data_IF_864449753907
#
_entry.id   IF_864449753907
#
_cell.length_a   1.000
_cell.length_b   1.000
_cell.length_c   1.000
_cell.angle_alpha   90.00
_cell.angle_beta   90.00
_cell.angle_gamma   90.00
#
_symmetry.space_group_name_H-M   'P 1'
#
loop_
_entity.id
_entity.type
_entity.pdbx_description
1 polymer ?
#
# COMPACT_ATOMS: atom_id res chain seq x y z
N UNK A 1 8.21 -4.89 -6.30
CA UNK A 1 8.40 -6.36 -7.67
C UNK A 1 7.66 -7.21 -7.41
N UNK A 2 7.09 -7.88 -6.49
CA UNK A 2 6.21 -8.86 -6.52
C UNK A 2 4.75 -8.53 -6.77
N UNK A 3 4.16 -7.20 -6.10
CA UNK A 3 3.48 -6.60 -6.12
C UNK A 3 3.06 -5.78 -7.95
N UNK A 4 3.62 -5.52 -8.19
CA UNK A 4 4.18 -5.15 -9.57
C UNK A 4 3.98 -6.23 -10.34
N UNK A 5 4.45 -7.17 -10.47
CA UNK A 5 4.72 -8.58 -11.13
C UNK A 5 3.30 -9.18 -11.10
N UNK A 6 2.66 -9.11 -9.96
CA UNK A 6 1.11 -9.69 -10.00
C UNK A 6 -0.06 -8.22 -10.38
N UNK A 7 0.74 -7.58 -10.71
CA UNK A 7 -0.45 -5.59 -11.31
C UNK A 7 0.01 -6.20 -12.75
N UNK A 8 0.93 -6.56 -13.54
CA UNK A 8 0.88 -6.87 -14.85
C UNK A 8 0.55 -8.10 -14.82
N UNK A 9 0.11 -8.88 -14.33
CA UNK A 9 -0.52 -10.28 -15.06
C UNK A 9 -2.01 -10.63 -15.15
N UNK A 10 -2.44 -9.56 -14.11
CA UNK A 10 -3.51 -9.32 -13.73
C UNK A 10 -4.06 -8.62 -15.28
N UNK A 11 -3.07 -7.38 -15.36
CA UNK A 11 -3.49 -6.59 -16.28
C UNK A 11 -3.75 -7.44 -17.96
N UNK A 12 -2.73 -8.00 -18.11
CA UNK A 12 -2.53 -9.29 -19.22
C UNK A 12 -3.82 -10.04 -19.22
N UNK A 13 -4.30 -10.62 -18.04
CA UNK A 13 -5.55 -11.43 -17.88
C UNK A 13 -6.69 -10.00 -18.85
N UNK A 14 -6.50 -9.06 -18.54
CA UNK A 14 -7.74 -8.25 -18.99
C UNK A 14 -8.69 -7.32 -18.03
N UNK A 15 -7.47 -7.72 -16.65
CA UNK A 15 -8.25 -6.64 -15.39
C UNK A 15 -7.65 -5.31 -15.47
N UNK A 16 -8.61 -4.52 -15.12
CA UNK A 16 -8.04 -3.47 -14.69
C UNK A 16 -7.15 -3.11 -13.61
N UNK A 17 -6.09 -2.02 -13.14
CA UNK A 17 -5.35 -2.03 -12.23
C UNK A 17 -5.10 -0.61 -12.22
N UNK A 18 -5.18 -0.06 -10.74
CA UNK A 18 -4.33 1.27 -10.47
C UNK A 18 -3.29 0.98 -9.46
N UNK A 19 -2.12 1.44 -9.50
CA UNK A 19 -1.13 1.49 -8.85
C UNK A 19 -0.94 3.31 -7.83
N UNK A 20 -0.95 3.08 -6.73
CA UNK A 20 -0.52 4.26 -5.88
C UNK A 20 -0.10 3.77 -5.03
N UNK A 21 1.25 4.97 -4.57
CA UNK A 21 1.67 4.93 -2.97
C UNK A 21 0.66 5.17 -2.17
N UNK A 22 0.30 5.14 -1.19
CA UNK A 22 -0.02 5.30 0.52
C UNK A 22 -0.88 6.95 0.53
N UNK A 23 0.91 7.57 0.70
CA UNK A 23 1.11 8.94 0.83
C UNK A 23 0.10 10.12 -0.74
N UNK A 24 0.69 9.40 -1.79
CA UNK A 24 0.11 9.95 -2.89
C UNK A 24 -1.91 9.43 -2.67
N UNK A 25 -2.18 8.40 -2.68
CA UNK A 25 -3.67 8.29 -2.29
C UNK A 25 -4.19 8.93 -1.30
N UNK A 26 -3.73 9.25 -0.32
CA UNK A 26 -4.13 10.28 1.01
C UNK A 26 -3.76 11.56 0.30
N UNK A 27 -2.74 12.28 0.21
CA UNK A 27 -2.90 13.28 -0.56
C UNK A 27 -3.79 13.79 -1.12
N UNK A 28 -3.82 12.65 -2.09
CA UNK A 28 -5.08 13.20 -3.60
C UNK A 28 -6.49 12.87 -2.83
N UNK A 29 -6.83 12.03 -1.61
CA UNK A 29 -8.22 12.65 -1.25
C UNK A 29 -8.25 13.83 -0.67
N UNK A 30 -7.52 13.68 0.44
CA UNK A 30 -7.28 15.05 1.29
C UNK A 30 -8.18 16.01 0.24
N UNK A 31 -7.32 16.59 -0.96
CA UNK A 31 -7.71 17.46 -1.92
C UNK A 31 -8.89 17.52 -2.89
N UNK A 32 -9.36 16.58 -2.77
CA UNK A 32 -10.54 16.09 -3.57
C UNK A 32 -11.47 16.40 -1.80
N UNK A 33 -11.37 16.31 -0.79
CA UNK A 33 -12.36 16.39 0.44
C UNK A 33 -12.50 18.04 0.25
N UNK A 34 -11.01 19.21 0.18
CA UNK A 34 -11.03 20.15 0.70
C UNK A 34 -12.06 20.74 -0.77
N UNK A 35 -11.97 20.19 -1.58
CA UNK A 35 -12.87 20.54 -3.17
C UNK A 35 -14.22 20.13 -2.95
N UNK A 36 -14.42 19.81 -2.60
CA UNK A 36 -15.95 18.86 -2.29
C UNK A 36 -16.22 18.07 -3.20
N UNK A 37 -15.34 17.06 -3.50
CA UNK A 37 -15.26 16.15 -5.13
C UNK A 37 -14.74 14.86 -4.16
N UNK A 38 -15.16 14.94 -3.21
CA UNK A 38 -14.42 13.23 -2.48
C UNK A 38 -15.31 12.03 -3.09
N UNK A 39 -16.43 11.91 -3.35
CA UNK A 39 -16.95 11.24 -3.99
C UNK A 39 -16.66 10.29 -5.63
N UNK A 40 -16.43 11.63 -6.05
CA UNK A 40 -15.62 11.55 -7.74
C UNK A 40 -14.17 11.24 -7.35
N UNK A 41 -13.36 11.41 -6.69
CA UNK A 41 -11.83 10.81 -6.88
C UNK A 41 -12.27 9.84 -5.88
N UNK A 42 -12.74 8.84 -4.67
CA UNK A 42 -12.75 7.62 -4.07
C UNK A 42 -13.12 6.80 -5.56
N UNK A 43 -14.52 7.14 -6.36
CA UNK A 43 -14.80 6.54 -7.76
C UNK A 43 -12.87 5.93 -8.02
N UNK A 44 -12.02 6.81 -8.13
CA UNK A 44 -10.78 6.18 -9.06
C UNK A 44 -9.76 5.08 -8.40
N UNK A 45 -9.89 5.25 -6.86
CA UNK A 45 -9.74 3.71 -6.49
C UNK A 45 -10.60 2.69 -6.44
N UNK A 46 -11.94 2.87 -6.53
CA UNK A 46 -13.02 2.08 -6.31
C UNK A 46 -13.20 0.94 -7.66
N UNK A 47 -13.30 1.71 -8.72
CA UNK A 47 -13.45 1.00 -10.06
C UNK A 47 -12.73 0.26 -10.77
N UNK A 48 -10.89 0.29 -10.00
CA UNK A 48 -9.97 -0.85 -10.88
C UNK A 48 -10.61 -2.26 -10.16
N UNK A 49 -10.11 -3.23 -11.09
CA UNK A 49 -10.39 -4.85 -10.21
C UNK A 49 -9.74 -4.70 -9.37
N UNK A 50 -7.99 -3.99 -9.44
CA UNK A 50 -7.30 -4.72 -8.61
C UNK A 50 -6.63 -3.19 -8.09
N UNK A 51 -6.16 -2.94 -6.98
CA UNK A 51 -5.91 -1.65 -6.10
C UNK A 51 -4.70 -1.95 -5.93
N UNK A 52 -3.67 -1.72 -6.23
CA UNK A 52 -2.12 -1.47 -5.91
C UNK A 52 -1.72 -0.34 -4.82
N UNK A 53 -1.61 -0.30 -3.93
CA UNK A 53 -1.00 0.41 -2.73
C UNK A 53 0.15 0.44 -2.31
N UNK A 54 0.99 0.61 -2.47
CA UNK A 54 2.77 0.86 -2.52
C UNK A 54 3.13 1.07 -1.50
N UNK A 55 4.05 0.84 -0.66
CA UNK A 55 4.81 1.69 0.97
C UNK A 55 4.16 2.29 1.93
N UNK A 56 2.91 1.11 2.17
CA UNK A 56 2.23 1.72 3.64
C UNK A 56 3.33 1.52 4.77
N UNK A 57 2.91 2.20 5.60
CA UNK A 57 3.73 2.46 6.78
C UNK A 57 5.05 3.28 6.89
N UNK A 58 5.65 4.36 6.16
CA UNK A 58 6.27 4.72 5.49
C UNK A 58 6.48 6.17 6.57
N UNK A 59 4.86 7.16 6.67
CA UNK A 59 4.63 7.66 7.41
C UNK A 59 3.38 7.86 8.33
N UNK A 60 3.30 8.02 9.27
CA UNK A 60 2.00 8.00 10.24
C UNK A 60 1.26 8.55 9.71
N UNK A 61 0.37 8.51 9.58
CA UNK A 61 -1.31 9.26 9.12
C UNK A 61 -1.75 9.99 10.16
N UNK A 62 -2.49 11.06 9.71
CA UNK A 62 -3.46 11.64 10.71
C UNK A 62 -4.72 10.71 10.70
N UNK A 63 -5.64 10.84 11.77
CA UNK A 63 -6.78 10.17 12.12
C UNK A 63 -7.82 10.79 11.13
N UNK A 64 -7.51 11.98 10.37
CA UNK A 64 -8.36 12.21 9.19
C UNK A 64 -8.01 11.67 8.06
N UNK A 65 -6.77 11.59 7.47
CA UNK A 65 -6.03 10.95 6.51
C UNK A 65 -6.52 8.97 6.51
N UNK A 66 -6.05 8.43 7.27
CA UNK A 66 -6.86 7.55 8.13
C UNK A 66 -8.25 6.99 8.45
N UNK A 67 -9.14 7.74 7.87
CA UNK A 67 -10.12 7.64 8.04
C UNK A 67 -10.45 7.86 6.59
N UNK A 68 -9.54 8.67 5.38
CA UNK A 68 -9.94 8.39 4.10
C UNK A 68 -9.53 7.13 3.09
N UNK A 69 -8.53 6.47 3.79
CA UNK A 69 -7.74 5.50 3.93
C UNK A 69 -8.49 4.06 3.63
N UNK A 70 -9.42 4.32 5.46
CA UNK A 70 -10.61 3.36 5.79
C UNK A 70 -11.66 3.19 4.83
N UNK A 71 -12.14 4.10 4.68
CA UNK A 71 -13.34 3.94 3.45
C UNK A 71 -13.04 3.33 2.08
N UNK A 72 -11.49 3.64 1.47
CA UNK A 72 -11.39 3.20 0.48
C UNK A 72 -11.31 1.44 0.35
N UNK A 73 -10.39 1.22 1.80
CA UNK A 73 -10.68 -0.56 2.73
C UNK A 73 -11.97 -0.59 2.43
N UNK A 74 -12.83 -0.32 3.25
CA UNK A 74 -14.31 -0.63 3.74
C UNK A 74 -15.22 -0.76 2.50
N UNK A 75 -14.46 -0.05 1.28
CA UNK A 75 -15.81 0.29 -0.04
C UNK A 75 -15.19 -0.97 -0.73
N UNK A 76 -13.88 -1.27 -0.92
CA UNK A 76 -13.36 -2.58 -2.05
C UNK A 76 -13.98 -4.30 -0.93
N UNK A 77 -13.65 -3.89 0.80
CA UNK A 77 -13.93 -5.28 0.66
C UNK A 77 -15.32 -5.81 0.71
N UNK A 78 -14.94 -7.10 0.19
CA UNK A 78 -15.71 -7.83 -0.80
C UNK A 78 -16.21 -7.71 -2.13
N UNK A 79 -15.37 -6.44 -2.62
CA UNK A 79 -16.11 -5.93 -3.91
C UNK A 79 -14.93 -5.47 -4.70
N UNK A 80 -13.85 -5.82 -4.42
CA UNK A 80 -12.10 -5.55 -5.50
C UNK A 80 -10.81 -5.53 -5.10
N UNK A 81 -10.07 -6.18 -5.46
CA UNK A 81 -8.70 -6.94 -4.71
C UNK A 81 -8.32 -5.62 -4.57
N UNK A 82 -7.45 -5.99 -3.57
CA UNK A 82 -6.72 -5.08 -3.04
C UNK A 82 -4.71 -5.44 -2.82
N UNK A 83 -3.77 -4.86 -3.29
CA UNK A 83 -2.44 -5.59 -3.14
C UNK A 83 -1.53 -4.30 -2.70
N UNK A 84 -1.29 -4.68 -1.36
CA UNK A 84 -0.47 -4.12 -0.55
C UNK A 84 1.12 -4.51 0.11
N UNK A 85 1.71 -3.08 -0.01
CA UNK A 85 3.42 -3.66 0.39
C UNK A 85 3.65 -2.38 1.95
N UNK A 86 4.10 -3.63 2.34
CA UNK A 86 4.40 -2.76 3.98
C UNK A 86 5.74 -3.16 4.18
N UNK A 87 6.73 -2.39 4.63
CA UNK A 87 7.78 -2.46 5.74
C UNK A 87 7.33 -2.83 7.20
N UNK A 88 6.11 -2.51 7.66
CA UNK A 88 5.82 -2.62 8.94
C UNK A 88 4.78 -3.83 9.37
N UNK A 89 5.10 -4.49 10.68
CA UNK A 89 4.73 -5.54 11.07
C UNK A 89 2.96 -5.23 11.43
N UNK A 90 2.21 -6.35 11.18
CA UNK A 90 0.75 -5.60 11.77
C UNK A 90 0.42 -4.88 13.23
N UNK A 91 1.32 -5.43 13.96
CA UNK A 91 1.32 -4.77 15.45
C UNK A 91 1.56 -3.34 15.41
N UNK A 92 2.18 -2.95 14.35
CA UNK A 92 2.75 -1.54 13.96
C UNK A 92 1.78 -0.35 13.28
N UNK A 93 0.58 -1.61 13.45
CA UNK A 93 -0.34 -0.20 11.81
C UNK A 93 -1.30 0.93 12.79
N UNK A 94 -1.11 0.25 14.46
CA UNK A 94 -1.73 1.74 15.27
C UNK A 94 -0.80 2.33 15.34
N UNK A 95 0.82 2.43 15.49
CA UNK A 95 1.29 3.82 14.59
C UNK A 95 0.67 4.34 13.29
N UNK A 96 0.90 3.40 12.65
CA UNK A 96 0.47 4.03 11.40
C UNK A 96 -0.12 4.54 11.05
N UNK A 97 -1.69 4.19 11.54
CA UNK A 97 -3.15 4.79 11.44
C UNK A 97 -3.40 5.82 12.31
N UNK A 98 -2.28 6.12 13.13
CA UNK A 98 -2.52 7.01 14.55
C UNK A 98 -3.87 7.03 15.35
N UNK A 99 -4.59 5.52 15.51
CA UNK A 99 -5.49 4.88 16.20
C UNK A 99 -5.80 3.75 15.94
N UNK A 100 -5.21 3.14 17.35
CA UNK A 100 -5.45 1.52 17.50
C UNK A 100 -6.94 1.05 16.85
N UNK A 101 -7.88 1.35 17.08
CA UNK A 101 -9.17 0.76 16.65
C UNK A 101 -9.73 1.06 15.44
N UNK A 102 -8.97 2.01 14.81
CA UNK A 102 -9.35 2.28 13.27
C UNK A 102 -8.01 1.96 12.73
N UNK A 103 -7.30 1.23 12.78
CA UNK A 103 -5.93 0.07 12.33
C UNK A 103 -6.56 -0.79 12.91
N UNK A 104 -7.28 -1.60 13.57
CA UNK A 104 -7.51 -2.97 13.90
C UNK A 104 -9.02 -2.86 12.77
N UNK A 105 -9.67 -1.80 12.73
CA UNK A 105 -10.81 -2.20 11.84
C UNK A 105 -10.89 -2.39 10.43
N UNK A 106 -9.31 -1.77 9.71
CA UNK A 106 -8.60 -2.02 8.56
C UNK A 106 -8.01 -3.11 8.71
N UNK A 107 -7.77 -3.12 9.67
CA UNK A 107 -6.66 -5.15 9.90
C UNK A 107 -7.40 -5.88 9.29
N UNK A 108 -8.99 -5.80 9.97
CA UNK A 108 -10.03 -6.82 10.58
C UNK A 108 -10.23 -7.30 9.00
N UNK A 109 -10.89 -5.83 7.72
CA UNK A 109 -11.14 -6.25 6.67
C UNK A 109 -9.97 -6.48 5.65
N UNK A 110 -8.82 -6.04 5.77
CA UNK A 110 -7.62 -6.69 4.85
C UNK A 110 -7.40 -8.20 4.87
N UNK A 111 -7.61 -8.16 6.29
CA UNK A 111 -7.12 -10.20 6.76
C UNK A 111 -7.56 -10.90 6.82
N UNK A 112 -9.70 -10.48 6.69
CA UNK A 112 -10.46 -11.56 6.41
C UNK A 112 -10.67 -12.39 5.36
N UNK A 113 -10.15 -11.82 3.95
CA UNK A 113 -9.74 -12.53 2.87
C UNK A 113 -8.37 -12.34 2.15
N UNK A 114 -7.52 -12.66 2.65
CA UNK A 114 -5.51 -12.43 2.19
C UNK A 114 -5.16 -13.50 2.30
N UNK A 115 -3.80 -13.43 0.99
CA UNK A 115 -2.56 -14.23 1.45
C UNK A 115 -1.39 -13.39 1.86
N UNK A 116 -1.00 -13.54 2.95
CA UNK A 116 0.35 -12.83 3.27
C UNK A 116 1.19 -13.22 3.07
N UNK A 117 2.33 -12.48 2.36
CA UNK A 117 3.74 -13.07 1.44
C UNK A 117 4.08 -12.66 2.63
N UNK A 118 5.54 -13.34 3.69
CA UNK A 118 6.43 -12.54 4.37
C UNK A 118 7.47 -12.68 3.77
N UNK A 119 8.45 -11.02 3.34
CA UNK A 119 9.67 -11.24 2.66
C UNK A 119 10.57 -10.80 3.05
N UNK A 120 11.42 -11.81 3.60
CA UNK A 120 12.71 -12.06 4.20
C UNK A 120 14.19 -12.00 3.69
N UNK A 121 15.08 -11.14 4.26
CA UNK A 121 16.40 -11.46 3.09
C UNK A 121 16.87 -9.84 3.27
N UNK A 122 17.91 -9.52 2.53
CA UNK A 122 18.92 -8.53 2.39
C UNK A 122 18.39 -7.41 1.34
N UNK A 123 18.15 -6.63 1.56
CA UNK A 123 18.15 -5.35 0.46
C UNK A 123 18.82 -5.92 -0.95
N UNK A 124 18.02 -6.02 -1.64
CA UNK A 124 18.33 -6.10 -3.15
C UNK A 124 19.05 -4.73 -4.00
N UNK A 125 18.65 -3.61 -3.32
CA UNK A 125 19.36 -2.07 -3.80
C UNK A 125 20.72 -2.55 -2.75
N UNK A 126 20.99 -2.74 -2.26
CA UNK A 126 22.58 -2.81 -1.45
C UNK A 126 23.07 -3.94 -2.13
N UNK A 127 22.42 -5.00 -2.66
CA UNK A 127 23.41 -6.40 -3.03
C UNK A 127 24.41 -5.83 -4.25
N UNK A 128 24.47 -4.84 -5.17
CA UNK A 128 25.38 -4.24 -5.86
C UNK A 128 26.29 -3.40 -5.61
N UNK A 129 25.64 -2.57 -4.11
CA UNK A 129 26.85 -1.36 -3.57
C UNK A 129 27.89 -2.37 -2.78
N UNK A 130 27.49 -3.15 -1.83
CA UNK A 130 28.02 -4.10 -0.85
C UNK A 130 29.00 -5.06 -1.75
N UNK A 131 29.01 -5.53 -3.46
CA UNK A 131 29.49 -6.35 -4.15
C UNK A 131 30.92 -4.97 -4.90
N UNK A 132 30.53 -3.83 -4.88
CA UNK A 132 31.63 -2.66 -5.40
C UNK A 132 32.40 -2.68 -4.20
N UNK A 133 31.81 -2.58 -2.99
CA UNK A 133 32.89 -2.16 -1.58
C UNK A 133 33.72 -3.07 -1.41
N UNK A 134 33.70 -4.57 -1.20
CA UNK A 134 34.41 -5.65 -1.25
C UNK A 134 35.43 -5.67 -2.33
N UNK A 135 35.31 -4.99 -3.66
CA UNK A 135 36.41 -5.03 -4.82
C UNK A 135 37.15 -4.30 -4.47
N UNK A 136 36.33 -2.91 -3.82
CA UNK A 136 37.62 -1.58 -3.18
C UNK A 136 38.09 -2.25 -2.44
N UNK A 137 37.99 -3.24 -1.19
CA UNK A 137 38.69 -3.34 0.22
C UNK A 137 39.67 -4.59 -0.41
N UNK A 138 39.54 -5.69 -1.60
CA UNK A 138 40.24 -6.70 -1.60
C UNK A 138 41.44 -6.01 -2.84
N UNK A 139 41.52 -4.89 -3.66
CA UNK A 139 42.73 -4.34 -3.35
C UNK A 139 43.25 -3.07 -2.94
N UNK A 140 43.22 -2.63 -1.70
CA UNK A 140 43.84 -2.13 -1.18
C UNK A 140 44.86 -2.46 -0.05
#
# INVERSE_FOLDING_TARGET
HIAVALAVAACRAGYSIYFTSLDDMVRNLKAAEAAGRLTSKLGTYLRPSVLVVDEVGYQPLERAEANLVFQVISKRYEKGSIILTSNKTFSEWGQVFGDEVLATAILDRLLHHCEVIAINGPSYRLKNRLKAIERETDVA
#
